data_IF_868114187620
#
_entry.id   IF_868114187620
#
_cell.length_a   1.000
_cell.length_b   1.000
_cell.length_c   1.000
_cell.angle_alpha   90.00
_cell.angle_beta   90.00
_cell.angle_gamma   90.00
#
_symmetry.space_group_name_H-M   'P 1'
#
loop_
_entity.id
_entity.type
_entity.pdbx_description
1 polymer ?
#
# COMPACT_ATOMS: atom_id res chain seq x y z
N UNK A 1 -1.13 29.80 -0.19
CA UNK A 1 -0.41 29.09 -0.62
C UNK A 1 -0.68 27.46 0.10
N UNK A 2 -1.40 26.92 -0.97
CA UNK A 2 -1.74 25.00 -0.37
C UNK A 2 -0.40 24.69 -0.30
N UNK A 3 0.07 24.10 0.28
CA UNK A 3 1.51 23.05 0.43
C UNK A 3 0.61 21.93 -0.57
N UNK A 4 1.28 21.80 -1.70
CA UNK A 4 0.88 20.08 -2.44
C UNK A 4 1.57 19.40 -1.46
N UNK A 5 1.32 18.37 -1.16
CA UNK A 5 1.95 17.35 -0.11
C UNK A 5 2.28 15.96 -1.18
N UNK A 6 3.25 15.88 -0.96
CA UNK A 6 4.04 14.94 -1.55
C UNK A 6 3.75 13.59 -1.39
N UNK A 7 2.76 13.16 -2.86
CA UNK A 7 2.16 11.91 -2.41
C UNK A 7 3.14 11.06 -2.90
N UNK A 8 3.66 9.69 -2.02
CA UNK A 8 4.71 8.94 -1.94
C UNK A 8 3.73 7.66 -2.49
N UNK A 9 4.19 6.44 -3.47
CA UNK A 9 3.74 5.83 -4.09
C UNK A 9 4.64 4.17 -3.29
N UNK A 10 4.40 3.44 -2.64
CA UNK A 10 4.79 2.12 -2.67
C UNK A 10 4.66 1.23 -3.80
N UNK A 11 5.68 0.69 -3.96
CA UNK A 11 5.33 -0.63 -5.44
C UNK A 11 5.86 -1.93 -4.66
N UNK A 12 4.59 -2.64 -4.73
CA UNK A 12 4.46 -4.00 -4.46
C UNK A 12 4.62 -5.19 -5.01
N UNK A 13 6.03 -5.78 -5.78
CA UNK A 13 6.04 -7.25 -6.46
C UNK A 13 5.38 -8.06 -5.60
N UNK A 14 5.17 -8.28 -4.91
CA UNK A 14 4.36 -9.47 -3.99
C UNK A 14 3.44 -9.14 -2.81
N UNK A 15 3.12 -9.80 -2.47
CA UNK A 15 2.32 -10.18 -1.01
C UNK A 15 2.99 -10.07 0.06
N UNK A 16 4.17 -10.76 -0.18
CA UNK A 16 5.59 -10.62 0.88
C UNK A 16 5.99 -9.35 1.34
N UNK A 17 6.09 -8.52 0.06
CA UNK A 17 6.81 -7.15 0.47
C UNK A 17 5.42 -6.12 0.57
N UNK A 18 4.42 -6.39 0.36
CA UNK A 18 2.79 -5.22 1.71
C UNK A 18 3.59 -5.67 3.24
N UNK A 19 3.20 -7.46 3.41
CA UNK A 19 3.78 -7.90 5.02
C UNK A 19 4.53 -6.98 5.69
N UNK A 20 6.29 -7.03 4.53
CA UNK A 20 7.48 -6.25 5.29
C UNK A 20 7.18 -4.86 5.21
N UNK A 21 6.20 -4.19 4.33
CA UNK A 21 6.16 -2.88 4.58
C UNK A 21 5.17 -2.71 5.96
N UNK A 22 4.07 -3.42 6.04
CA UNK A 22 3.54 -3.10 7.14
C UNK A 22 3.95 -2.95 8.66
N UNK A 23 5.34 -4.22 8.68
CA UNK A 23 6.04 -4.09 9.72
C UNK A 23 7.16 -3.49 9.70
N UNK A 24 7.17 -2.85 9.01
CA UNK A 24 8.27 -1.59 9.20
C UNK A 24 7.78 -0.47 9.96
N UNK A 25 5.96 -0.30 9.01
CA UNK A 25 5.18 0.83 9.70
C UNK A 25 5.17 0.65 11.12
N UNK A 26 5.08 -1.09 11.56
CA UNK A 26 4.55 -1.07 12.95
C UNK A 26 5.90 -0.42 13.59
N UNK A 27 6.88 -1.05 13.28
CA UNK A 27 8.19 -0.81 13.87
C UNK A 27 8.55 1.23 14.03
N UNK A 28 8.50 1.76 12.76
CA UNK A 28 8.30 2.92 12.39
C UNK A 28 7.71 3.89 13.65
N UNK A 29 6.62 3.62 13.99
CA UNK A 29 5.31 3.82 14.42
C UNK A 29 4.89 3.67 15.75
N UNK A 30 5.83 2.40 16.25
CA UNK A 30 5.34 1.98 17.58
C UNK A 30 4.43 0.85 17.63
N UNK A 31 3.61 0.23 16.92
CA UNK A 31 2.76 -0.37 16.82
C UNK A 31 2.26 -1.61 17.21
N UNK A 32 3.62 -2.27 17.42
CA UNK A 32 4.25 -3.98 17.47
C UNK A 32 3.46 -4.26 18.32
N UNK A 33 3.11 -3.71 19.52
CA UNK A 33 1.88 -4.21 20.78
C UNK A 33 0.58 -3.99 20.30
N UNK A 34 0.16 -2.99 19.13
CA UNK A 34 -1.47 -2.95 19.08
C UNK A 34 -1.68 -4.07 18.29
N UNK A 35 -3.20 -4.26 18.86
CA UNK A 35 -3.98 -5.53 17.72
C UNK A 35 -4.28 -5.20 16.68
N UNK A 36 -4.32 -5.94 15.48
CA UNK A 36 -4.45 -6.11 14.35
C UNK A 36 -5.61 -5.01 13.61
N UNK A 37 -6.59 -5.45 14.74
CA UNK A 37 -7.65 -4.57 14.09
C UNK A 37 -8.22 -3.04 14.84
N UNK A 38 -7.38 -3.01 16.15
CA UNK A 38 -6.69 -1.66 15.99
C UNK A 38 -5.81 -0.55 14.88
N UNK A 39 -4.89 -1.47 14.20
CA UNK A 39 -4.00 -1.19 13.25
C UNK A 39 -4.88 -0.61 12.08
N UNK A 40 -5.73 -1.36 11.31
CA UNK A 40 -6.42 -1.07 10.55
C UNK A 40 -7.21 0.10 10.68
N UNK A 41 -7.77 0.38 11.96
CA UNK A 41 -8.29 1.64 12.20
C UNK A 41 -7.66 2.95 11.93
N UNK A 42 -6.63 2.87 11.93
CA UNK A 42 -5.44 3.81 11.67
C UNK A 42 -6.06 4.66 9.79
N UNK A 43 -6.21 3.50 9.00
CA UNK A 43 -6.46 3.78 7.77
C UNK A 43 -4.81 3.92 7.37
N UNK A 44 -4.79 5.29 6.12
CA UNK A 44 -3.95 5.57 5.47
C UNK A 44 -2.49 5.61 6.34
N UNK A 45 -2.59 6.33 7.88
CA UNK A 45 -1.79 6.05 8.90
C UNK A 45 -0.75 5.41 9.17
N UNK A 46 -1.51 4.26 8.92
CA UNK A 46 -0.61 2.65 9.38
C UNK A 46 -0.03 2.25 8.71
N UNK A 47 -0.30 2.97 7.32
CA UNK A 47 -0.01 2.41 6.03
C UNK A 47 1.80 3.36 5.79
N UNK A 48 2.03 4.53 6.20
CA UNK A 48 2.33 5.65 6.13
C UNK A 48 1.65 6.61 5.02
N UNK A 49 0.66 6.94 4.94
CA UNK A 49 0.22 7.80 3.89
C UNK A 49 0.54 7.83 2.28
N UNK A 50 1.18 6.87 2.12
CA UNK A 50 1.38 6.45 0.56
C UNK A 50 0.16 5.68 -0.20
N UNK A 51 0.62 5.86 -1.25
CA UNK A 51 -0.85 5.11 -2.74
C UNK A 51 0.22 3.52 -2.94
N UNK A 52 -0.06 2.56 -3.11
CA UNK A 52 -0.16 1.32 -2.93
C UNK A 52 -0.30 0.90 -4.88
N UNK A 53 0.71 0.89 -5.77
CA UNK A 53 1.21 0.50 -6.83
C UNK A 53 1.65 -1.32 -7.00
N UNK A 54 0.61 -2.33 -7.29
CA UNK A 54 1.33 -3.54 -7.39
C UNK A 54 0.85 -4.16 -8.63
N UNK A 55 2.26 -4.93 -8.83
CA UNK A 55 2.50 -5.83 -9.66
C UNK A 55 1.16 -6.36 -10.76
N UNK A 56 0.19 -6.61 -9.47
CA UNK A 56 -0.94 -7.78 -10.41
C UNK A 56 -2.22 -7.88 -8.69
N UNK A 57 -3.16 -8.38 -9.23
CA UNK A 57 -4.70 -8.83 -8.55
C UNK A 57 -3.60 -9.28 -7.04
N UNK A 58 -3.06 -10.20 -7.08
CA UNK A 58 -2.33 -11.00 -5.64
C UNK A 58 -1.92 -10.16 -4.85
N UNK A 59 -1.43 -9.03 -5.20
CA UNK A 59 -0.40 -8.25 -4.09
C UNK A 59 -1.51 -6.94 -3.50
N UNK A 60 -2.19 -6.57 -4.89
CA UNK A 60 -3.77 -5.67 -4.85
C UNK A 60 -4.26 -6.58 -3.51
N UNK A 61 -5.06 -7.63 -3.67
CA UNK A 61 -5.63 -7.98 -2.67
C UNK A 61 -5.10 -7.63 -1.10
N UNK A 62 -3.50 -8.54 -0.96
CA UNK A 62 -2.89 -8.76 0.44
C UNK A 62 -3.09 -6.89 0.59
N UNK A 63 -2.76 -5.92 -0.28
CA UNK A 63 -3.20 -4.11 0.30
C UNK A 63 -4.30 -3.95 0.94
N UNK A 64 -5.41 -4.61 0.20
CA UNK A 64 -6.76 -4.27 0.30
C UNK A 64 -7.27 -5.14 2.12
N UNK A 65 -6.51 -6.05 2.00
CA UNK A 65 -7.25 -6.91 3.00
C UNK A 65 -6.68 -7.03 4.24
N UNK A 66 -5.33 -6.04 3.99
CA UNK A 66 -4.68 -5.24 5.24
C UNK A 66 -5.48 -4.56 5.97
N UNK A 67 -6.82 -3.49 5.38
CA UNK A 67 -7.54 -2.86 5.91
C UNK A 67 -6.47 -1.55 6.13
N UNK A 68 -5.53 -1.12 5.59
CA UNK A 68 -4.68 0.21 5.92
C UNK A 68 -4.60 1.00 4.56
N UNK A 69 -5.05 0.67 3.85
CA UNK A 69 -5.52 1.69 2.54
C UNK A 69 -6.96 1.72 2.17
N UNK A 70 -7.22 2.67 1.51
CA UNK A 70 -8.67 2.58 0.99
C UNK A 70 -8.52 1.88 -0.58
N UNK A 71 -9.62 1.27 -0.91
CA UNK A 71 -9.76 1.35 -2.16
C UNK A 71 -9.15 1.81 -3.58
N UNK A 72 -9.49 2.94 -3.20
CA UNK A 72 -9.33 3.52 -3.88
C UNK A 72 -7.62 4.44 -3.99
N UNK A 73 -6.43 4.03 -3.04
CA UNK A 73 -5.26 4.55 -3.27
C UNK A 73 -4.51 3.24 -3.66
N UNK A 74 -5.35 1.89 -4.20
CA UNK A 74 -4.65 0.80 -5.03
C UNK A 74 -4.22 0.60 -6.46
N UNK A 75 -3.69 0.68 -7.02
CA UNK A 75 -3.20 0.80 -8.08
C UNK A 75 -2.57 -0.59 -8.69
N UNK A 76 -3.22 -1.21 -9.61
CA UNK A 76 -2.61 -2.09 -9.94
C UNK A 76 -3.21 -3.15 -11.66
N UNK A 77 -2.69 -3.81 -12.74
CA UNK A 77 -2.54 -4.17 -13.37
C UNK A 77 -3.77 -5.18 -13.19
N UNK A 78 -5.01 -5.32 -14.25
CA UNK A 78 -6.42 -6.22 -14.18
C UNK A 78 -6.13 -7.39 -15.23
N UNK A 79 -5.51 -7.14 -16.27
CA UNK A 79 -5.10 -8.00 -16.91
C UNK A 79 -3.61 -8.19 -17.51
N UNK A 80 -3.19 -9.19 -17.93
CA UNK A 80 -1.49 -9.59 -18.21
C UNK A 80 -0.30 -8.95 -17.18
N UNK A 81 -0.47 -8.57 -16.02
CA UNK A 81 0.28 -8.70 -14.64
C UNK A 81 1.93 -8.94 -14.99
N UNK A 82 2.82 -7.72 -14.93
CA UNK A 82 4.54 -7.80 -15.59
C UNK A 82 5.15 -6.45 -15.37
N UNK A 83 6.22 -6.63 -15.67
CA UNK A 83 7.07 -5.06 -15.34
C UNK A 83 6.34 -3.98 -16.09
N UNK A 84 6.02 -4.20 -17.26
CA UNK A 84 5.60 -3.41 -18.36
C UNK A 84 4.01 -2.60 -17.48
N UNK A 85 3.08 -3.30 -17.31
CA UNK A 85 1.41 -3.24 -17.43
C UNK A 85 1.95 -2.33 -15.37
N UNK A 86 2.43 -3.25 -14.82
CA UNK A 86 3.06 -2.41 -13.57
C UNK A 86 3.71 -0.91 -13.26
N UNK A 87 4.31 -0.79 -14.28
CA UNK A 87 4.88 0.88 -14.59
C UNK A 87 3.47 1.80 -14.90
N UNK A 88 2.83 1.33 -16.07
CA UNK A 88 1.45 1.80 -16.26
C UNK A 88 0.91 2.31 -14.76
N UNK A 89 0.55 1.25 -13.72
CA UNK A 89 -0.03 1.38 -12.24
C UNK A 89 0.78 2.20 -11.49
N UNK A 90 2.22 2.42 -11.56
CA UNK A 90 2.67 3.49 -10.80
C UNK A 90 2.56 5.01 -11.51
N UNK A 91 2.14 5.00 -12.73
CA UNK A 91 1.97 6.67 -13.64
C UNK A 91 0.62 6.46 -13.21
N UNK A 92 -0.45 5.66 -12.89
CA UNK A 92 -1.96 6.26 -12.71
C UNK A 92 -2.14 6.65 -11.31
N UNK A 93 -1.08 6.36 -10.33
CA UNK A 93 -0.98 6.40 -8.83
C UNK A 93 -0.83 7.76 -8.23
#
# INVERSE_FOLDING_TARGET
MSQVDDIEIACFGSPSAVNAWLQNMDVKYNLQDVDEEEKKKLGAQGNGNVLAACIGTTSARAVLESGRWNAMDIYYPKENPGVDTWADSIVQA
#
